data_IF_410930355141
#
_entry.id   IF_410930355141
#
_cell.length_a   1.000
_cell.length_b   1.000
_cell.length_c   1.000
_cell.angle_alpha   90.00
_cell.angle_beta   90.00
_cell.angle_gamma   90.00
#
_symmetry.space_group_name_H-M   'P 1'
#
loop_
_entity.id
_entity.type
_entity.pdbx_description
1 polymer ?
#
# COMPACT_ATOMS: atom_id res chain seq x y z
N UNK A 1 -0.14 14.87 34.30
CA UNK A 1 1.38 14.65 33.22
C UNK A 1 1.41 12.88 32.50
N UNK A 2 0.85 13.07 31.48
CA UNK A 2 0.70 12.03 30.79
C UNK A 2 2.04 12.21 29.23
N UNK A 3 2.68 11.54 29.82
CA UNK A 3 3.77 11.60 28.26
C UNK A 3 3.29 10.55 27.66
N UNK A 4 3.10 10.84 26.38
CA UNK A 4 2.52 10.64 24.90
C UNK A 4 3.21 10.35 24.58
N UNK A 5 3.47 8.66 24.91
CA UNK A 5 4.58 7.83 24.21
C UNK A 5 4.73 7.61 22.75
N UNK A 6 5.59 8.40 22.30
CA UNK A 6 5.20 8.93 20.85
C UNK A 6 6.34 7.90 20.23
N UNK A 7 6.33 6.60 19.97
CA UNK A 7 6.67 5.37 19.51
C UNK A 7 7.26 5.80 18.33
N UNK A 8 8.28 6.39 17.51
CA UNK A 8 8.66 6.75 16.34
C UNK A 8 8.26 5.55 15.54
N UNK A 9 7.27 5.54 14.65
CA UNK A 9 6.83 5.28 13.38
C UNK A 9 8.26 4.45 12.27
N UNK A 10 9.39 4.76 12.73
CA UNK A 10 10.71 4.73 11.96
C UNK A 10 10.52 3.11 12.36
N UNK A 11 10.70 3.14 14.20
CA UNK A 11 10.77 1.52 15.12
C UNK A 11 10.03 0.35 14.59
N UNK A 12 8.87 0.45 13.83
CA UNK A 12 8.08 -0.76 13.55
C UNK A 12 8.69 -0.87 11.91
N UNK A 13 9.19 -0.12 11.34
CA UNK A 13 9.47 -0.45 9.70
C UNK A 13 10.56 -1.89 9.78
N UNK A 14 10.20 -2.85 8.87
CA UNK A 14 11.20 -4.05 8.20
C UNK A 14 11.84 -3.72 7.23
N UNK A 15 12.39 -2.62 6.95
CA UNK A 15 13.25 -2.36 5.93
C UNK A 15 12.94 -0.58 5.67
N UNK A 16 13.86 0.16 5.52
CA UNK A 16 14.26 1.48 4.75
C UNK A 16 13.59 2.00 3.70
N UNK A 17 13.01 2.46 4.08
CA UNK A 17 12.14 3.20 2.27
C UNK A 17 12.97 4.51 1.19
N UNK A 18 13.71 4.31 0.15
CA UNK A 18 14.02 5.21 -0.42
C UNK A 18 13.11 6.48 -1.34
N UNK A 19 12.83 7.67 -1.08
CA UNK A 19 12.19 8.36 -2.26
C UNK A 19 12.01 7.77 -3.54
N UNK A 20 10.81 7.52 -3.87
CA UNK A 20 10.27 7.90 -5.26
C UNK A 20 9.71 8.75 -5.91
N UNK A 21 9.98 9.26 -6.88
CA UNK A 21 8.93 10.41 -7.93
C UNK A 21 9.17 10.04 -9.47
N UNK A 22 8.00 9.03 -9.40
CA UNK A 22 8.17 8.91 -11.21
C UNK A 22 6.24 8.11 -11.17
N UNK A 23 5.99 7.93 -12.40
CA UNK A 23 4.71 7.53 -12.49
C UNK A 23 4.29 6.04 -11.84
N UNK A 24 3.26 5.79 -11.53
CA UNK A 24 3.05 4.89 -10.88
C UNK A 24 1.38 4.39 -11.18
N UNK A 25 1.37 3.29 -11.78
CA UNK A 25 -0.39 2.82 -11.83
C UNK A 25 -0.60 1.84 -10.75
N UNK A 26 -1.56 1.71 -9.87
CA UNK A 26 -1.93 0.62 -9.42
C UNK A 26 -3.09 -0.05 -9.74
N UNK A 27 -3.79 -0.84 -10.18
CA UNK A 27 -5.09 -1.89 -11.05
C UNK A 27 -5.18 -2.78 -9.64
N UNK A 28 -6.53 -2.23 -9.29
CA UNK A 28 -7.18 -3.47 -8.31
C UNK A 28 -7.83 -4.06 -9.52
N UNK A 29 -7.32 -5.56 -9.49
CA UNK A 29 -8.65 -6.26 -10.71
C UNK A 29 -10.04 -6.46 -9.49
N UNK A 30 -10.90 -6.55 -10.19
CA UNK A 30 -12.27 -6.11 -9.79
C UNK A 30 -12.67 -7.66 -8.82
N UNK A 31 -12.36 -7.47 -7.51
CA UNK A 31 -12.31 -8.70 -6.31
C UNK A 31 -13.92 -8.31 -5.71
N UNK A 32 -15.06 -9.19 -5.77
CA UNK A 32 -15.79 -9.75 -4.92
C UNK A 32 -15.41 -10.19 -4.06
N UNK A 33 -15.22 -9.37 -2.59
CA UNK A 33 -14.63 -9.85 -1.13
C UNK A 33 -15.53 -10.18 -0.01
N UNK A 34 -15.51 -11.47 0.46
CA UNK A 34 -16.97 -11.73 1.46
C UNK A 34 -16.35 -10.78 2.38
N UNK A 35 -16.73 -10.39 3.51
CA UNK A 35 -16.38 -9.71 4.87
C UNK A 35 -18.05 -9.70 5.34
N UNK A 36 -17.59 -9.29 6.60
CA UNK A 36 -18.68 -9.02 7.79
C UNK A 36 -19.07 -7.48 8.23
N UNK A 37 -20.03 -7.05 8.58
CA UNK A 37 -20.14 -5.52 8.64
C UNK A 37 -20.90 -5.67 9.96
N UNK A 38 -20.42 -4.64 11.27
CA UNK A 38 -21.36 -4.68 12.51
C UNK A 38 -22.15 -3.12 12.26
N UNK A 39 -22.10 -2.42 11.11
CA UNK A 39 -22.66 -1.61 11.02
C UNK A 39 -22.88 -1.05 9.59
N UNK A 40 -24.39 -0.90 9.30
CA UNK A 40 -24.68 0.06 8.01
C UNK A 40 -25.44 0.71 7.94
N UNK A 41 -25.20 2.30 7.41
CA UNK A 41 -26.15 3.41 7.38
C UNK A 41 -26.27 3.56 6.25
N UNK A 42 -27.38 5.01 5.87
CA UNK A 42 -27.13 5.71 4.95
C UNK A 42 -25.76 6.39 4.03
N UNK A 43 -24.97 7.02 4.99
CA UNK A 43 -23.87 7.47 5.31
C UNK A 43 -22.88 6.37 4.93
N UNK A 44 -22.75 5.41 4.79
CA UNK A 44 -21.70 3.97 4.76
C UNK A 44 -21.54 2.82 5.88
N UNK A 45 -21.18 2.04 5.06
CA UNK A 45 -20.79 0.70 5.76
C UNK A 45 -19.30 0.38 6.09
N UNK A 46 -18.88 -0.71 7.38
CA UNK A 46 -17.71 -0.92 8.19
C UNK A 46 -17.54 -2.14 7.58
N UNK A 47 -17.03 -2.87 7.19
CA UNK A 47 -16.53 -4.02 6.81
C UNK A 47 -15.51 -4.51 7.79
N UNK A 48 -15.52 -5.84 8.00
CA UNK A 48 -14.43 -6.41 8.56
C UNK A 48 -13.77 -7.95 7.57
N UNK A 49 -12.98 -8.06 7.48
CA UNK A 49 -12.79 -9.61 6.31
C UNK A 49 -11.46 -9.85 6.97
N UNK A 50 -10.97 -11.22 6.87
CA UNK A 50 -10.16 -11.97 6.49
C UNK A 50 -9.60 -11.75 5.20
N UNK A 51 -10.14 -11.82 3.95
CA UNK A 51 -9.97 -11.71 2.73
C UNK A 51 -8.82 -10.59 2.58
N UNK A 52 -7.33 -10.66 1.77
CA UNK A 52 -6.75 -9.56 1.71
C UNK A 52 -6.91 -9.02 0.16
N UNK A 53 -6.96 -8.00 -0.15
CA UNK A 53 -7.39 -7.33 -1.49
C UNK A 53 -6.03 -7.27 -2.07
N UNK A 54 -5.94 -8.53 -3.43
CA UNK A 54 -4.44 -8.39 -4.36
C UNK A 54 -4.85 -6.78 -4.88
N UNK A 55 -3.27 -6.89 -5.50
CA UNK A 55 -3.08 -5.64 -6.22
C UNK A 55 -1.94 -5.23 -7.20
N UNK A 56 -1.85 -5.16 -8.26
CA UNK A 56 -1.07 -5.24 -9.15
C UNK A 56 0.14 -3.54 -9.43
N UNK A 57 1.17 -3.64 -9.53
CA UNK A 57 2.01 -2.16 -9.02
C UNK A 57 2.50 -2.43 -10.69
N UNK A 58 2.27 -1.41 -11.68
CA UNK A 58 2.97 -1.04 -12.74
C UNK A 58 3.83 -0.35 -12.69
N UNK A 59 5.31 -0.76 -12.71
CA UNK A 59 6.44 0.61 -12.89
C UNK A 59 7.74 0.77 -14.14
N UNK A 60 7.20 1.53 -14.18
CA UNK A 60 8.08 2.32 -15.45
C UNK A 60 9.20 2.68 -15.07
N UNK A 61 10.58 1.44 -15.87
CA UNK A 61 11.89 1.30 -15.83
C UNK A 61 12.47 2.31 -16.53
N UNK A 62 13.96 3.33 -16.21
CA UNK A 62 14.57 3.89 -16.89
C UNK A 62 14.59 3.54 -18.46
N UNK A 63 15.01 2.19 -18.55
CA UNK A 63 14.47 1.87 -20.09
C UNK A 63 13.48 1.88 -20.88
N UNK A 64 12.17 2.32 -20.17
CA UNK A 64 10.74 2.89 -20.55
C UNK A 64 10.20 1.56 -20.30
N UNK A 65 10.92 0.41 -19.94
CA UNK A 65 9.64 -0.86 -20.05
C UNK A 65 9.06 -0.62 -18.54
N UNK A 66 8.04 -1.47 -18.77
CA UNK A 66 6.95 -1.70 -17.64
C UNK A 66 7.22 -3.51 -17.01
N UNK A 67 7.29 -2.93 -15.59
CA UNK A 67 7.50 -4.03 -14.76
C UNK A 67 5.91 -4.08 -14.06
N UNK A 68 5.77 -5.53 -13.34
CA UNK A 68 4.32 -5.21 -12.92
C UNK A 68 4.65 -6.35 -11.79
N UNK A 69 4.60 -5.72 -10.65
CA UNK A 69 4.50 -6.28 -9.00
C UNK A 69 3.26 -6.81 -8.46
N UNK A 70 3.03 -8.07 -8.02
CA UNK A 70 1.83 -7.98 -6.82
C UNK A 70 2.13 -7.73 -5.66
N UNK A 71 0.97 -7.67 -5.39
CA UNK A 71 0.72 -7.16 -3.61
C UNK A 71 -0.46 -7.29 -3.53
N UNK A 72 -0.12 -6.87 -2.20
CA UNK A 72 -1.83 -6.65 -1.07
C UNK A 72 -1.99 -5.21 -0.35
N UNK A 73 -3.26 -4.89 -0.66
CA UNK A 73 -3.61 -3.37 0.09
C UNK A 73 -3.63 -4.13 1.62
N UNK A 74 -2.83 -2.97 2.59
CA UNK A 74 -2.19 -2.98 3.67
C UNK A 74 -3.18 -2.70 4.45
N UNK A 75 -3.17 -0.95 3.45
CA UNK A 75 -3.70 0.40 4.35
C UNK A 75 -4.40 1.18 2.98
N UNK A 76 -5.46 2.01 3.14
CA UNK A 76 -5.86 3.28 2.92
C UNK A 76 -6.03 4.13 3.89
N UNK A 77 -6.10 5.18 3.66
CA UNK A 77 -5.68 6.70 4.44
C UNK A 77 -5.98 8.04 3.68
N UNK A 78 -7.33 8.81 4.06
CA UNK A 78 -7.49 9.85 3.25
C UNK A 78 -6.68 11.08 4.52
N UNK A 79 -6.12 11.34 3.47
CA UNK A 79 -4.46 12.44 3.55
C UNK A 79 -5.78 13.78 3.94
N UNK A 80 -6.39 14.50 3.04
CA UNK A 80 -6.94 15.47 2.73
C UNK A 80 -8.09 15.01 1.79
N UNK A 81 -8.74 16.33 1.78
CA UNK A 81 -9.96 16.09 1.08
C UNK A 81 -10.21 15.43 -0.42
N UNK A 82 -8.63 15.89 -1.64
CA UNK A 82 -8.46 15.76 -2.68
C UNK A 82 -7.36 14.86 -2.75
N UNK A 83 -6.65 13.93 -1.66
CA UNK A 83 -5.84 13.15 -1.41
C UNK A 83 -5.77 11.93 -0.47
N UNK A 84 -5.16 11.12 -1.08
CA UNK A 84 -5.57 9.57 -0.28
C UNK A 84 -3.92 9.26 -0.41
N UNK A 85 -3.87 8.18 0.41
CA UNK A 85 -2.66 7.38 0.42
C UNK A 85 -3.13 6.00 0.44
N UNK A 86 -2.22 5.03 -0.30
CA UNK A 86 -2.34 3.67 -0.25
C UNK A 86 -1.18 2.90 0.09
N UNK A 87 -0.89 2.44 0.99
CA UNK A 87 0.07 1.42 1.28
C UNK A 87 -0.19 -0.31 0.92
N UNK A 88 1.07 -0.71 0.38
CA UNK A 88 0.94 -2.25 -0.05
C UNK A 88 2.00 -3.12 0.08
N UNK A 89 1.68 -4.61 0.58
CA UNK A 89 2.58 -5.01 1.29
C UNK A 89 3.27 -5.96 -0.52
N UNK A 90 4.45 -6.33 -1.11
CA UNK A 90 4.30 -7.39 -1.58
C UNK A 90 4.81 -8.52 -1.06
N UNK A 91 4.52 -9.44 -2.01
CA UNK A 91 4.27 -11.28 -1.42
C UNK A 91 5.82 -11.91 -1.28
N UNK A 92 6.56 -10.56 -2.00
CA UNK A 92 8.52 -11.44 -2.01
C UNK A 92 9.14 -10.22 -1.98
N UNK A 93 10.14 -10.26 -1.28
CA UNK A 93 11.05 -9.12 -1.59
C UNK A 93 11.14 -9.08 -2.80
N UNK A 94 11.18 -7.18 -3.23
CA UNK A 94 11.63 -6.73 -4.96
C UNK A 94 13.06 -6.46 -5.02
N UNK A 95 13.77 -7.30 -5.72
CA UNK A 95 14.83 -6.51 -6.18
C UNK A 95 15.04 -5.57 -7.82
N UNK A 96 15.90 -4.74 -7.90
CA UNK A 96 15.44 -3.61 -8.94
C UNK A 96 15.02 -2.75 -8.51
N UNK A 97 14.14 -2.14 -7.45
CA UNK A 97 13.56 -1.57 -6.82
C UNK A 97 14.51 -0.04 -6.24
N UNK A 98 14.18 0.37 -6.51
CA UNK A 98 15.24 1.89 -6.06
C UNK A 98 15.63 1.91 -4.66
N UNK A 99 15.39 1.30 -3.97
CA UNK A 99 16.02 0.79 -2.65
C UNK A 99 16.72 -0.69 -2.45
N UNK A 100 16.80 -0.84 -3.73
CA UNK A 100 17.71 -2.65 -3.84
C UNK A 100 19.49 -2.09 -4.22
N UNK A 101 20.26 -2.29 -3.14
CA UNK A 101 21.74 -2.08 -3.56
C UNK A 101 22.25 -2.36 -4.63
N UNK A 102 21.61 -3.38 -5.33
CA UNK A 102 22.12 -4.20 -6.91
C UNK A 102 21.43 -3.84 -7.86
N UNK A 103 19.99 -3.03 -7.45
CA UNK A 103 19.16 -2.16 -8.81
C UNK A 103 19.80 -1.13 -9.49
N UNK A 104 21.20 -0.34 -9.20
CA UNK A 104 21.49 0.73 -9.90
C UNK A 104 23.13 0.95 -10.04
#
# INVERSE_FOLDING_TARGET
>A
MNEANSIDPRERRRGERTPWRGPLTVRLPAQQFVAESENLSSMGVLLFGSSELLVEVELEQPDGSLRRISGKLVRYNRLASNKCGIAIEFGEHQQGLPNDPQAW
#
